data_IF_140306529069
#
_entry.id   IF_140306529069
#
_cell.length_a   1.000
_cell.length_b   1.000
_cell.length_c   1.000
_cell.angle_alpha   90.00
_cell.angle_beta   90.00
_cell.angle_gamma   90.00
#
_symmetry.space_group_name_H-M   'P 1'
#
loop_
_entity.id
_entity.type
_entity.pdbx_description
1 polymer ?
#
# COMPACT_ATOMS: atom_id res chain seq x y z
N UNK A 1 6.37 9.49 -36.56
CA UNK A 1 4.60 9.03 -35.53
C UNK A 1 3.74 8.07 -36.19
N UNK A 2 3.06 6.63 -35.85
CA UNK A 2 3.49 6.23 -34.55
C UNK A 2 2.72 4.60 -34.41
N UNK A 3 4.13 4.04 -35.02
CA UNK A 3 3.47 2.15 -34.91
C UNK A 3 3.11 2.32 -32.79
N UNK A 4 3.40 3.09 -32.05
CA UNK A 4 3.16 3.67 -30.85
C UNK A 4 1.62 3.89 -30.55
N UNK A 5 1.01 4.82 -31.44
CA UNK A 5 -0.49 4.87 -31.59
C UNK A 5 -0.91 4.11 -31.93
N UNK A 6 -0.56 3.23 -32.74
CA UNK A 6 -1.31 1.84 -33.76
C UNK A 6 -1.45 0.97 -32.42
N UNK A 7 -0.59 0.84 -31.65
CA UNK A 7 -0.43 -0.41 -30.59
C UNK A 7 -1.13 -0.31 -29.08
N UNK A 8 -0.99 1.35 -29.00
CA UNK A 8 -2.32 1.74 -27.90
C UNK A 8 -3.70 1.58 -28.28
N UNK A 9 -4.06 2.54 -29.59
CA UNK A 9 -5.14 2.05 -30.16
C UNK A 9 -5.71 0.74 -30.67
N UNK A 10 -4.99 -0.04 -30.68
CA UNK A 10 -5.12 -1.73 -30.67
C UNK A 10 -5.47 -2.26 -29.38
N UNK A 11 -4.81 -1.61 -28.08
CA UNK A 11 -4.91 -2.55 -27.11
C UNK A 11 -6.20 -1.84 -27.02
N UNK A 12 -6.81 -0.42 -26.63
CA UNK A 12 -8.03 0.18 -26.55
C UNK A 12 -8.90 -0.34 -26.78
N UNK A 13 -8.82 -0.84 -28.47
CA UNK A 13 -10.20 -1.65 -28.73
C UNK A 13 -10.75 -3.18 -28.34
N UNK A 14 -9.10 -3.58 -28.06
CA UNK A 14 -9.60 -4.87 -27.04
C UNK A 14 -10.17 -5.08 -25.78
N UNK A 15 -9.59 -3.88 -25.32
CA UNK A 15 -10.03 -4.05 -23.87
C UNK A 15 -11.44 -3.80 -24.21
N UNK A 16 -12.61 -2.80 -25.08
CA UNK A 16 -13.54 -2.15 -24.84
C UNK A 16 -14.41 -3.67 -25.55
N UNK A 17 -14.09 -4.50 -26.11
CA UNK A 17 -14.50 -5.75 -26.78
C UNK A 17 -14.88 -7.21 -26.10
N UNK A 18 -13.92 -7.08 -24.87
CA UNK A 18 -13.98 -8.25 -24.28
C UNK A 18 -13.81 -7.84 -22.12
N UNK A 19 -14.98 -8.36 -21.88
CA UNK A 19 -15.46 -7.29 -20.59
C UNK A 19 -13.94 -7.51 -19.45
N UNK A 20 -14.11 -6.68 -18.81
CA UNK A 20 -13.07 -6.47 -18.30
C UNK A 20 -12.45 -7.17 -17.22
N UNK A 21 -13.35 -7.79 -16.83
CA UNK A 21 -13.36 -8.91 -15.73
C UNK A 21 -12.17 -10.38 -16.01
N UNK A 22 -11.97 -10.43 -17.06
CA UNK A 22 -10.99 -11.66 -17.53
C UNK A 22 -9.69 -11.16 -16.86
N UNK A 23 -9.13 -9.87 -16.47
CA UNK A 23 -7.81 -9.76 -16.80
C UNK A 23 -7.27 -9.44 -15.24
N UNK A 24 -8.32 -9.48 -14.06
CA UNK A 24 -8.33 -9.01 -12.71
C UNK A 24 -8.34 -10.15 -11.60
N UNK A 25 -9.13 -11.81 -12.31
CA UNK A 25 -8.99 -12.71 -11.42
C UNK A 25 -7.75 -13.29 -11.16
N UNK A 26 -7.32 -13.34 -9.82
CA UNK A 26 -6.27 -14.08 -9.55
C UNK A 26 -5.96 -15.55 -9.59
N UNK A 27 -6.29 -16.14 -10.51
CA UNK A 27 -5.85 -17.56 -10.90
C UNK A 27 -4.21 -17.25 -10.81
N UNK A 28 -4.37 -17.77 -9.73
CA UNK A 28 -2.86 -18.97 -9.20
C UNK A 28 -2.65 -19.34 -10.26
N UNK A 29 -1.80 -19.23 -11.43
CA UNK A 29 -1.14 -20.38 -12.30
C UNK A 29 0.23 -20.43 -11.40
N UNK A 30 0.65 -21.64 -10.55
CA UNK A 30 1.20 -22.41 -10.62
C UNK A 30 1.63 -23.44 -11.77
N UNK A 31 2.05 -23.13 -13.20
CA UNK A 31 2.53 -23.62 -13.88
C UNK A 31 3.61 -23.37 -14.34
N UNK A 32 4.69 -24.56 -14.76
CA UNK A 32 5.88 -24.42 -15.07
C UNK A 32 6.24 -23.07 -15.72
N UNK A 33 6.73 -22.30 -16.16
CA UNK A 33 7.74 -20.95 -17.00
C UNK A 33 8.63 -22.32 -17.78
N UNK A 34 8.59 -22.38 -18.91
CA UNK A 34 9.71 -23.09 -20.28
C UNK A 34 10.61 -22.28 -20.33
N UNK A 35 11.74 -22.70 -19.97
CA UNK A 35 13.07 -21.86 -20.52
C UNK A 35 13.49 -21.21 -21.70
N UNK A 36 12.53 -21.88 -22.44
CA UNK A 36 12.75 -21.49 -24.01
C UNK A 36 12.61 -19.94 -24.36
N UNK A 37 11.69 -19.79 -23.90
CA UNK A 37 11.23 -18.23 -23.93
C UNK A 37 11.91 -16.83 -24.03
N UNK A 38 13.31 -16.85 -22.75
CA UNK A 38 14.02 -16.05 -22.83
C UNK A 38 15.49 -15.71 -24.08
N UNK A 39 15.49 -17.44 -24.70
CA UNK A 39 16.38 -17.22 -25.74
C UNK A 39 15.95 -16.44 -27.07
N UNK A 40 14.78 -16.81 -26.92
CA UNK A 40 14.04 -15.96 -28.68
C UNK A 40 13.72 -13.83 -28.37
N UNK A 41 13.58 -13.79 -26.93
CA UNK A 41 13.58 -12.53 -26.65
C UNK A 41 14.81 -11.77 -27.04
N UNK A 42 16.26 -12.67 -26.51
CA UNK A 42 17.93 -12.36 -26.48
C UNK A 42 18.06 -11.79 -28.18
N UNK A 43 17.67 -12.43 -28.93
CA UNK A 43 17.64 -12.84 -30.56
C UNK A 43 17.30 -11.43 -31.51
N UNK A 44 16.00 -10.78 -31.13
CA UNK A 44 14.96 -10.09 -31.46
C UNK A 44 16.18 -8.62 -31.51
N UNK A 45 17.06 -8.53 -31.04
CA UNK A 45 17.65 -7.29 -30.30
C UNK A 45 19.37 -7.07 -31.06
N UNK A 46 19.63 -7.84 -31.06
CA UNK A 46 21.28 -8.00 -31.69
C UNK A 46 21.39 -8.41 -33.48
N UNK A 47 20.37 -8.25 -34.14
CA UNK A 47 20.98 -8.42 -35.77
C UNK A 47 20.35 -7.12 -36.21
N UNK A 48 20.42 -5.76 -36.72
CA UNK A 48 20.05 -5.12 -37.88
C UNK A 48 21.20 -4.03 -37.55
N UNK A 49 21.95 -4.15 -39.38
CA UNK A 49 22.59 -3.38 -39.49
C UNK A 49 22.39 -2.47 -40.66
N UNK A 50 22.02 -1.59 -40.61
CA UNK A 50 21.48 -0.48 -41.82
C UNK A 50 21.98 -0.82 -43.19
N UNK A 51 20.94 -1.07 -43.93
CA UNK A 51 21.28 -1.34 -45.55
C UNK A 51 21.69 0.29 -45.63
N UNK A 52 22.54 1.03 -46.03
CA UNK A 52 22.88 2.21 -47.11
C UNK A 52 23.63 1.46 -48.34
N UNK A 53 22.86 2.37 -49.54
CA UNK A 53 23.21 1.28 -51.00
C UNK A 53 24.00 2.30 -51.27
N UNK A 54 25.93 1.83 -51.37
CA UNK A 54 26.59 2.23 -52.00
C UNK A 54 27.17 2.41 -53.69
N UNK A 55 26.98 3.32 -54.44
CA UNK A 55 27.28 4.00 -55.46
C UNK A 55 28.67 3.17 -55.49
N UNK A 56 28.83 2.59 -57.09
CA UNK A 56 30.35 2.46 -57.66
C UNK A 56 31.11 3.58 -57.64
N UNK A 57 32.39 3.59 -57.08
CA UNK A 57 33.41 3.93 -57.48
C UNK A 57 34.77 3.40 -57.45
N UNK A 58 35.68 3.52 -58.57
CA UNK A 58 36.62 2.66 -58.94
C UNK A 58 38.45 2.69 -57.86
N UNK A 59 38.61 1.54 -58.03
CA UNK A 59 40.15 1.08 -57.24
C UNK A 59 41.10 2.46 -57.27
N UNK A 60 41.74 2.00 -56.17
CA UNK A 60 43.61 2.74 -56.46
C UNK A 60 43.80 1.53 -54.99
N UNK A 61 45.06 1.01 -55.13
CA UNK A 61 45.80 0.01 -54.86
C UNK A 61 46.95 1.34 -53.99
N UNK A 62 46.73 1.38 -52.32
CA UNK A 62 48.03 1.69 -51.73
C UNK A 62 48.42 1.02 -50.96
N UNK A 63 49.98 0.49 -50.97
CA UNK A 63 50.58 -0.42 -49.89
C UNK A 63 50.59 0.27 -49.01
N UNK A 64 50.12 0.14 -47.37
CA UNK A 64 50.46 0.97 -45.91
C UNK A 64 51.77 -0.09 -45.33
N UNK A 65 52.86 0.23 -44.75
CA UNK A 65 53.46 -0.66 -44.26
C UNK A 65 52.80 -0.63 -42.51
N UNK A 66 53.64 -2.39 -41.78
CA UNK A 66 53.12 -2.53 -40.94
C UNK A 66 53.33 -1.87 -39.28
N UNK A 67 52.13 -1.55 -39.07
CA UNK A 67 51.71 -0.70 -37.38
C UNK A 67 51.88 -1.73 -37.16
N UNK A 68 53.18 -1.98 -35.93
CA UNK A 68 53.37 -2.44 -34.91
C UNK A 68 52.03 -2.34 -33.84
N UNK A 69 51.79 -3.32 -33.68
CA UNK A 69 50.25 -3.67 -32.65
C UNK A 69 51.30 -3.69 -31.20
N UNK A 70 51.29 -2.65 -30.29
CA UNK A 70 51.18 -2.82 -29.17
C UNK A 70 49.89 -2.49 -28.37
N UNK A 71 49.49 -3.72 -27.67
CA UNK A 71 48.55 -3.68 -27.15
C UNK A 71 48.36 -3.94 -25.48
N UNK A 72 47.89 -2.27 -25.25
CA UNK A 72 47.61 -2.54 -23.78
C UNK A 72 46.46 -2.17 -23.17
N UNK A 73 46.04 -3.94 -22.92
CA UNK A 73 44.77 -4.06 -22.52
C UNK A 73 44.47 -5.65 -21.94
N UNK A 74 45.42 -5.51 -20.87
CA UNK A 74 45.61 -6.48 -19.69
C UNK A 74 45.90 -6.37 -18.20
N UNK A 75 45.71 -4.97 -17.85
CA UNK A 75 46.31 -4.79 -16.54
C UNK A 75 44.96 -4.08 -15.80
N UNK A 76 43.80 -4.25 -16.50
CA UNK A 76 42.29 -3.57 -16.05
C UNK A 76 41.88 -5.21 -15.52
N UNK A 77 42.10 -6.18 -16.23
CA UNK A 77 41.90 -8.05 -16.16
C UNK A 77 42.35 -8.03 -14.55
N UNK A 78 43.65 -7.70 -14.46
CA UNK A 78 43.64 -8.31 -13.29
C UNK A 78 43.31 -7.20 -11.95
N UNK A 79 42.72 -6.63 -12.03
CA UNK A 79 41.52 -5.97 -10.82
C UNK A 79 40.48 -6.48 -10.54
N UNK A 80 39.96 -7.25 -11.31
CA UNK A 80 38.30 -8.01 -11.64
C UNK A 80 38.45 -8.74 -10.34
N UNK A 81 39.72 -9.79 -10.08
CA UNK A 81 38.93 -10.25 -8.49
C UNK A 81 38.95 -9.62 -7.38
N UNK A 82 39.56 -8.68 -7.08
CA UNK A 82 39.53 -7.91 -5.85
C UNK A 82 38.43 -6.91 -5.69
N UNK A 83 37.86 -6.35 -7.13
CA UNK A 83 36.90 -5.35 -7.05
C UNK A 83 35.93 -6.58 -7.05
N UNK A 84 35.40 -7.83 -7.22
CA UNK A 84 33.98 -8.90 -6.63
C UNK A 84 34.64 -9.17 -5.03
N UNK A 85 35.64 -9.58 -4.32
CA UNK A 85 35.76 -10.03 -3.19
C UNK A 85 35.25 -8.17 -2.08
N UNK A 86 35.91 -7.47 -2.67
CA UNK A 86 35.07 -6.20 -2.16
C UNK A 86 33.72 -5.62 -2.24
N UNK A 87 33.25 -6.64 -3.67
CA UNK A 87 31.74 -6.09 -3.63
C UNK A 87 30.87 -7.40 -2.83
N UNK A 88 31.40 -8.19 -2.19
CA UNK A 88 31.38 -9.77 -1.25
C UNK A 88 31.05 -8.94 0.11
N UNK A 89 32.21 -8.66 0.32
CA UNK A 89 32.51 -7.95 1.75
C UNK A 89 31.53 -6.89 2.51
N UNK A 90 31.20 -6.05 1.24
CA UNK A 90 30.38 -4.63 1.69
C UNK A 90 28.57 -5.50 1.50
N UNK A 91 28.14 -6.64 0.78
CA UNK A 91 26.75 -6.67 0.82
C UNK A 91 26.68 -7.72 2.25
N UNK A 92 27.74 -8.45 2.89
CA UNK A 92 27.98 -8.58 4.07
C UNK A 92 27.81 -7.90 4.99
N UNK A 93 28.46 -6.59 5.12
CA UNK A 93 28.55 -5.84 6.11
C UNK A 93 26.79 -5.46 6.25
N UNK A 94 26.25 -5.21 4.60
CA UNK A 94 24.98 -4.21 4.61
C UNK A 94 23.87 -5.31 5.30
N UNK A 95 24.08 -6.87 4.77
CA UNK A 95 23.05 -7.74 5.80
C UNK A 95 23.41 -7.81 6.92
N UNK A 96 24.89 -7.65 7.38
CA UNK A 96 25.08 -7.80 9.43
C UNK A 96 23.98 -6.40 9.87
N UNK A 97 24.28 -5.43 9.26
CA UNK A 97 24.01 -3.98 9.51
C UNK A 97 22.44 -4.18 9.55
N UNK A 98 21.73 -4.64 8.58
CA UNK A 98 20.50 -4.94 8.69
C UNK A 98 19.20 -6.25 8.96
N UNK A 99 20.44 -6.99 10.05
CA UNK A 99 19.73 -8.20 10.53
C UNK A 99 19.95 -7.55 11.94
N UNK A 100 19.95 -6.28 12.43
CA UNK A 100 20.09 -6.22 14.01
C UNK A 100 18.56 -5.77 14.04
N UNK A 101 17.65 -5.86 13.61
CA UNK A 101 15.96 -6.00 13.95
C UNK A 101 15.09 -7.04 13.55
N UNK A 102 15.44 -8.40 13.79
CA UNK A 102 14.11 -9.39 13.91
C UNK A 102 14.11 -9.30 15.38
N UNK A 103 12.73 -8.83 15.30
CA UNK A 103 12.27 -9.10 16.98
C UNK A 103 11.35 -10.36 16.27
N UNK A 104 12.29 -11.51 16.76
CA UNK A 104 11.02 -12.90 16.70
C UNK A 104 11.01 -13.23 17.88
N UNK A 105 9.18 -12.33 18.41
CA UNK A 105 7.96 -12.92 19.29
C UNK A 105 8.02 -14.69 19.27
N UNK A 106 8.65 -15.32 19.68
CA UNK A 106 7.92 -16.99 20.19
C UNK A 106 7.03 -16.53 21.06
N UNK A 107 5.33 -17.02 20.57
CA UNK A 107 4.74 -16.97 21.64
C UNK A 107 4.82 -18.72 21.75
N UNK A 108 5.22 -19.28 23.25
CA UNK A 108 5.07 -20.73 22.99
C UNK A 108 3.42 -20.90 23.44
N UNK A 109 2.94 -21.90 22.50
CA UNK A 109 1.70 -21.98 22.81
C UNK A 109 1.38 -23.50 23.35
N UNK A 110 1.40 -23.65 24.65
CA UNK A 110 1.47 -25.06 25.50
C UNK A 110 2.43 -25.34 26.64
N UNK A 111 1.08 -25.56 27.63
CA UNK A 111 1.21 -25.06 29.02
C UNK A 111 0.18 -24.54 29.81
N UNK A 112 -0.98 -25.75 29.91
CA UNK A 112 -1.69 -26.04 30.76
C UNK A 112 -1.42 -26.27 32.45
N UNK A 113 -1.62 -25.10 32.86
CA UNK A 113 -1.56 -25.17 34.40
C UNK A 113 -2.59 -25.80 34.81
N UNK A 114 -2.58 -26.79 35.08
CA UNK A 114 -3.21 -27.90 36.02
C UNK A 114 -3.90 -26.91 37.20
N UNK A 115 -4.84 -27.17 37.25
CA UNK A 115 -5.91 -26.51 38.42
C UNK A 115 -6.20 -27.48 39.02
N UNK A 116 -5.57 -27.18 40.55
CA UNK A 116 -5.71 -27.48 41.75
C UNK A 116 -7.13 -27.47 42.03
N UNK A 117 -7.24 -28.46 43.17
CA UNK A 117 -9.19 -28.67 42.78
C UNK A 117 -9.18 -27.53 44.53
N UNK A 118 -10.25 -26.91 44.11
CA UNK A 118 -10.96 -25.96 45.15
C UNK A 118 -11.72 -27.04 46.29
N UNK A 119 -11.63 -26.95 47.55
CA UNK A 119 -12.43 -28.29 48.79
C UNK A 119 -14.43 -27.42 48.62
N UNK A 120 -14.85 -28.51 49.14
CA UNK A 120 -16.19 -28.34 49.60
C UNK A 120 -16.51 -27.57 50.14
N UNK A 121 -17.32 -26.53 50.12
CA UNK A 121 -18.17 -25.66 50.79
C UNK A 121 -19.44 -26.32 50.63
N UNK A 122 -20.32 -26.53 51.69
CA UNK A 122 -21.58 -26.97 52.15
C UNK A 122 -22.63 -26.10 51.66
N UNK A 123 -23.50 -26.76 51.17
CA UNK A 123 -24.46 -26.23 50.44
C UNK A 123 -25.54 -25.34 51.55
N UNK A 124 -26.39 -24.23 51.21
CA UNK A 124 -27.09 -23.68 52.14
C UNK A 124 -28.19 -23.41 51.26
N UNK A 125 -29.59 -23.89 51.67
CA UNK A 125 -30.60 -23.89 50.57
C UNK A 125 -31.17 -22.50 50.11
N UNK A 126 -31.25 -22.48 48.67
CA UNK A 126 -31.35 -21.33 48.54
C UNK A 126 -32.80 -20.16 48.50
N UNK A 127 -33.01 -18.89 49.14
CA UNK A 127 -34.31 -18.36 48.89
C UNK A 127 -33.98 -17.43 47.73
N UNK A 128 -35.09 -17.92 46.68
CA UNK A 128 -35.30 -17.41 45.36
C UNK A 128 -35.34 -16.27 45.41
N UNK A 129 -34.20 -14.91 45.36
CA UNK A 129 -34.93 -13.59 45.33
C UNK A 129 -34.63 -13.51 43.94
N UNK A 130 -35.72 -12.70 43.44
CA UNK A 130 -36.07 -12.20 41.58
C UNK A 130 -35.06 -11.31 41.74
N UNK A 131 -34.38 -10.90 40.89
CA UNK A 131 -33.09 -10.16 40.49
C UNK A 131 -34.06 -8.86 40.05
N UNK A 132 -34.12 -7.76 40.09
CA UNK A 132 -34.64 -6.52 40.12
C UNK A 132 -34.83 -6.46 38.30
N UNK A 133 -35.21 -5.85 37.75
CA UNK A 133 -35.11 -5.86 36.61
C UNK A 133 -34.55 -4.98 36.09
N UNK A 134 -33.37 -5.66 35.11
CA UNK A 134 -32.09 -5.33 34.73
C UNK A 134 -32.70 -3.84 33.65
N UNK A 135 -32.72 -2.67 34.11
CA UNK A 135 -32.66 -1.24 33.44
C UNK A 135 -31.94 -1.91 31.40
N UNK A 136 -32.42 -1.76 30.63
CA UNK A 136 -31.65 -1.76 29.25
C UNK A 136 -30.63 -1.00 30.03
N UNK A 137 -29.07 -1.66 29.95
CA UNK A 137 -27.71 -0.94 29.93
C UNK A 137 -28.00 -0.12 28.71
N UNK A 138 -28.42 1.32 28.95
CA UNK A 138 -28.18 2.49 28.14
C UNK A 138 -27.05 1.95 27.00
N UNK A 139 -27.29 1.59 25.83
CA UNK A 139 -26.36 2.05 24.89
C UNK A 139 -25.54 3.15 24.87
N UNK A 140 -24.15 3.14 25.57
CA UNK A 140 -23.62 4.58 25.28
C UNK A 140 -22.90 4.58 24.25
N UNK A 141 -23.31 5.77 23.95
CA UNK A 141 -23.00 6.57 22.43
C UNK A 141 -21.85 6.34 21.87
N UNK A 142 -22.14 5.12 20.86
CA UNK A 142 -21.16 4.58 20.22
C UNK A 142 -20.07 5.47 19.54
N UNK A 143 -18.93 5.61 20.85
CA UNK A 143 -17.67 6.48 20.12
C UNK A 143 -16.90 4.85 19.65
N UNK A 144 -17.21 4.43 18.37
CA UNK A 144 -16.24 3.59 18.19
C UNK A 144 -14.65 4.25 17.54
N UNK A 145 -14.04 4.55 18.83
CA UNK A 145 -12.77 4.55 18.42
C UNK A 145 -12.18 3.70 17.24
N UNK A 146 -11.13 3.96 16.26
CA UNK A 146 -10.41 3.44 15.18
C UNK A 146 -8.94 3.09 15.72
N UNK A 147 -8.06 3.98 16.23
CA UNK A 147 -7.15 4.07 16.48
C UNK A 147 -7.09 4.78 17.49
N UNK A 148 -6.54 4.61 18.72
CA UNK A 148 -6.30 5.61 19.96
C UNK A 148 -4.77 4.65 20.05
N UNK A 149 -3.54 5.80 20.36
CA UNK A 149 -2.54 5.96 21.03
C UNK A 149 -1.71 4.48 20.11
N UNK A 150 -1.86 4.31 18.59
CA UNK A 150 -1.12 3.25 17.86
C UNK A 150 -2.09 2.00 17.83
N UNK A 151 -2.31 2.25 18.94
CA UNK A 151 -3.52 0.87 18.92
C UNK A 151 -4.72 0.12 17.80
N UNK A 152 -5.30 -0.27 17.26
CA UNK A 152 -6.57 -0.35 16.75
C UNK A 152 -7.42 -1.28 17.03
N UNK A 153 -8.47 -0.92 17.15
CA UNK A 153 -10.01 -1.10 18.06
C UNK A 153 -10.14 -2.64 17.14
N UNK A 154 -10.00 -3.69 17.62
CA UNK A 154 -10.14 -4.63 16.34
C UNK A 154 -11.23 -5.25 16.73
N UNK A 155 -12.35 -4.52 17.78
CA UNK A 155 -14.01 -4.68 17.72
C UNK A 155 -14.41 -4.31 16.37
N UNK A 156 -14.17 -2.76 16.25
CA UNK A 156 -14.59 -2.15 14.51
C UNK A 156 -13.82 -2.36 13.39
N UNK A 157 -12.76 -2.79 13.34
CA UNK A 157 -11.51 -2.70 12.37
C UNK A 157 -11.51 -4.16 11.83
N UNK A 158 -11.86 -4.50 10.98
CA UNK A 158 -11.52 -6.04 10.13
C UNK A 158 -9.97 -5.76 9.84
N UNK A 159 -9.76 -4.71 9.11
CA UNK A 159 -8.60 -4.54 8.39
C UNK A 159 -8.35 -3.31 8.26
N UNK A 160 -6.90 -2.98 8.34
CA UNK A 160 -6.37 -1.63 7.78
C UNK A 160 -5.10 -2.38 7.21
N UNK A 161 -5.34 -1.53 5.67
CA UNK A 161 -4.78 -1.53 4.87
C UNK A 161 -4.01 -0.59 4.17
N UNK A 162 -2.58 -0.74 3.56
CA UNK A 162 -1.99 0.23 2.58
C UNK A 162 -2.23 0.28 1.34
N UNK A 163 -2.06 1.39 0.34
CA UNK A 163 -2.80 0.77 -1.10
C UNK A 163 -2.08 1.89 -1.63
N UNK A 164 -1.81 1.44 -3.37
CA UNK A 164 -1.20 2.36 -4.16
C UNK A 164 0.16 2.32 -3.94
N UNK A 165 1.38 3.83 -3.73
CA UNK A 165 2.25 4.16 -3.70
C UNK A 165 2.58 4.42 -1.63
N UNK A 166 0.96 4.11 -1.16
CA UNK A 166 1.10 3.49 0.15
C UNK A 166 1.88 2.57 0.48
N UNK A 167 1.90 1.39 -0.06
CA UNK A 167 2.51 -0.32 0.15
C UNK A 167 3.56 -0.18 0.76
N UNK A 168 4.68 1.07 0.18
CA UNK A 168 6.04 0.32 0.51
C UNK A 168 6.76 0.81 1.87
N UNK A 169 6.46 2.50 2.01
CA UNK A 169 6.87 3.11 2.88
C UNK A 169 5.81 3.82 3.75
N UNK A 170 4.50 3.93 3.96
CA UNK A 170 3.82 3.81 4.93
C UNK A 170 3.32 2.73 6.48
N UNK A 171 3.29 3.07 6.96
CA UNK A 171 3.53 2.22 8.53
C UNK A 171 2.39 3.05 9.86
N UNK A 172 2.15 2.39 10.34
CA UNK A 172 1.63 2.06 11.66
C UNK A 172 2.79 2.62 12.13
N UNK A 173 2.35 3.50 13.48
CA UNK A 173 3.35 4.48 14.26
C UNK A 173 3.16 4.46 16.01
N UNK A 174 3.99 4.38 17.06
CA UNK A 174 3.23 4.45 18.20
C UNK A 174 2.06 5.47 18.42
N UNK A 175 1.54 6.48 17.48
CA UNK A 175 0.53 6.96 17.55
C UNK A 175 -0.44 7.47 16.50
N UNK A 176 -0.34 6.71 15.81
CA UNK A 176 -1.20 6.51 14.65
C UNK A 176 -0.63 6.01 13.12
N UNK A 177 -0.52 6.74 12.32
CA UNK A 177 -0.43 6.31 10.91
C UNK A 177 0.93 7.74 10.42
N UNK A 178 1.55 6.90 9.69
CA UNK A 178 2.22 7.74 8.82
C UNK A 178 2.15 7.66 7.02
N UNK A 179 1.37 7.93 6.19
CA UNK A 179 0.74 7.68 5.13
C UNK A 179 1.92 8.45 4.30
N UNK A 180 2.61 7.60 3.26
CA UNK A 180 3.58 8.57 2.74
C UNK A 180 2.97 7.87 1.11
N UNK A 181 3.61 9.17 0.08
CA UNK A 181 3.15 8.09 -1.50
C UNK A 181 4.77 8.37 -1.83
N UNK A 182 5.27 7.25 -2.12
CA UNK A 182 6.30 6.78 -2.57
C UNK A 182 7.22 6.88 -4.17
N UNK A 183 5.79 7.48 -5.04
CA UNK A 183 5.80 8.09 -6.22
C UNK A 183 5.36 6.73 -7.31
N UNK A 184 5.49 5.26 -6.98
CA UNK A 184 5.41 4.35 -7.47
C UNK A 184 3.78 4.07 -8.39
N UNK A 185 2.98 4.92 -7.50
CA UNK A 185 1.35 5.37 -7.70
C UNK A 185 1.49 6.78 -7.64
N UNK A 186 0.29 7.21 -8.66
CA UNK A 186 -0.11 8.70 -8.99
C UNK A 186 -1.09 9.07 -7.53
N UNK A 187 -1.62 8.09 -6.21
CA UNK A 187 -2.19 8.02 -5.60
C UNK A 187 -1.83 7.19 -4.34
N UNK A 188 -1.94 7.25 -2.98
CA UNK A 188 -1.61 6.67 -1.61
C UNK A 188 -2.77 6.48 -0.98
N UNK A 189 -3.27 5.40 -0.33
CA UNK A 189 -4.65 5.45 1.00
C UNK A 189 -3.87 4.49 2.05
N UNK A 190 -4.69 4.48 2.85
CA UNK A 190 -4.48 3.84 4.22
C UNK A 190 -6.25 3.59 4.29
N UNK A 191 -6.69 2.70 4.55
CA UNK A 191 -8.23 1.91 4.47
C UNK A 191 -7.95 0.93 5.59
N UNK A 192 -9.47 1.13 6.20
CA UNK A 192 -9.90 0.79 7.08
C UNK A 192 -11.11 0.38 7.05
N UNK A 193 -11.54 -1.38 7.01
CA UNK A 193 -12.48 -2.37 6.62
C UNK A 193 -13.08 -2.35 7.92
N UNK A 194 -14.68 -2.31 8.05
CA UNK A 194 -15.34 -2.47 9.12
C UNK A 194 -15.09 -3.93 9.27
N UNK A 195 -15.91 -4.35 10.58
CA UNK A 195 -16.00 -5.73 11.03
C UNK A 195 -17.59 -6.03 10.23
N UNK A 196 -18.34 -5.07 10.26
CA UNK A 196 -20.12 -5.08 9.94
C UNK A 196 -20.24 -3.65 9.34
N UNK A 197 -20.83 -3.56 8.49
CA UNK A 197 -21.45 -2.10 7.84
C UNK A 197 -22.12 -1.34 9.18
N UNK A 198 -21.99 -0.45 8.96
CA UNK A 198 -21.83 0.33 10.02
C UNK A 198 -23.25 1.86 9.52
N UNK A 199 -24.14 2.00 10.59
CA UNK A 199 -24.66 3.36 10.43
C UNK A 199 -24.29 4.96 10.68
N UNK A 200 -23.53 5.25 10.39
CA UNK A 200 -22.94 6.95 10.28
C UNK A 200 -24.17 8.33 10.20
N UNK A 201 -25.13 7.82 9.69
CA UNK A 201 -25.41 9.16 9.18
C UNK A 201 -25.96 10.29 10.04
N UNK A 202 -25.59 10.18 11.65
CA UNK A 202 -25.94 10.88 12.59
C UNK A 202 -24.05 11.62 13.40
N UNK A 203 -23.04 10.53 12.21
CA UNK A 203 -21.69 10.91 12.79
C UNK A 203 -21.03 12.32 12.72
N UNK A 204 -19.92 11.97 12.88
CA UNK A 204 -18.48 13.08 12.32
C UNK A 204 -17.03 11.94 12.28
N UNK A 205 -16.41 11.92 12.02
CA UNK A 205 -15.16 11.58 11.72
C UNK A 205 -14.34 12.29 12.23
N UNK A 206 -13.48 11.99 14.12
CA UNK A 206 -12.81 13.17 14.35
C UNK A 206 -11.07 12.41 14.13
N UNK A 207 -10.57 12.98 14.46
CA UNK A 207 -8.81 12.91 14.15
C UNK A 207 -7.94 13.96 14.02
N UNK A 208 -6.58 13.69 14.79
CA UNK A 208 -5.73 14.52 14.27
C UNK A 208 -5.02 14.50 13.15
N UNK A 209 -4.51 15.49 12.42
CA UNK A 209 -3.64 15.29 11.10
C UNK A 209 -2.63 16.65 10.90
N UNK A 210 -1.32 16.32 10.85
CA UNK A 210 -0.47 17.11 10.65
C UNK A 210 0.12 16.82 9.27
N UNK A 211 0.84 18.03 8.48
CA UNK A 211 1.78 17.52 7.15
C UNK A 211 3.57 17.43 7.18
N UNK A 212 3.97 16.68 6.85
CA UNK A 212 5.79 16.69 6.99
C UNK A 212 6.07 17.85 6.50
N UNK A 213 5.51 18.85 5.79
CA UNK A 213 5.93 20.20 5.61
C UNK A 213 4.69 21.23 5.95
N UNK A 214 3.43 20.92 5.69
CA UNK A 214 2.95 22.19 5.88
C UNK A 214 1.78 22.80 4.93
N UNK A 215 2.06 21.65 3.88
CA UNK A 215 1.27 22.26 2.70
C UNK A 215 0.25 20.64 2.01
N UNK A 216 0.40 20.02 2.65
CA UNK A 216 -0.22 18.90 2.15
C UNK A 216 -1.73 18.89 2.17
N UNK A 217 -2.52 18.38 1.31
CA UNK A 217 -4.13 17.93 1.87
C UNK A 217 -4.37 16.43 1.58
N UNK A 218 -5.75 16.23 2.13
CA UNK A 218 -6.10 14.67 2.73
C UNK A 218 -7.43 14.52 1.99
N UNK A 219 -7.63 13.47 1.73
CA UNK A 219 -9.01 12.75 0.98
C UNK A 219 -9.23 12.01 1.95
N UNK A 220 -10.82 12.27 2.61
CA UNK A 220 -11.63 11.08 3.24
C UNK A 220 -12.15 10.35 1.95
N UNK A 221 -12.26 9.17 1.92
CA UNK A 221 -13.24 7.78 1.14
C UNK A 221 -14.11 6.94 2.04
N UNK A 222 -15.18 6.91 1.69
CA UNK A 222 -16.13 6.23 2.53
C UNK A 222 -16.40 5.27 1.56
N UNK A 223 -16.97 3.92 1.85
CA UNK A 223 -17.32 2.86 0.96
C UNK A 223 -18.62 2.35 1.70
N UNK A 224 -19.86 2.09 0.87
CA UNK A 224 -21.18 1.44 1.60
C UNK A 224 -21.01 -0.20 1.20
N UNK A 225 -21.24 -0.74 1.78
CA UNK A 225 -21.63 -1.91 1.83
C UNK A 225 -22.13 -2.82 0.25
N UNK A 226 -22.97 -2.32 0.28
CA UNK A 226 -23.64 -2.31 -1.61
C UNK A 226 -22.84 -2.19 -2.78
N UNK A 227 -22.17 -0.87 -2.42
CA UNK A 227 -20.87 -0.79 -3.35
C UNK A 227 -19.80 -1.70 -3.21
N UNK A 228 -19.72 -2.69 -4.76
CA UNK A 228 -18.22 -3.55 -4.53
C UNK A 228 -17.33 -3.08 -5.42
N UNK A 229 -17.88 -1.56 -6.39
CA UNK A 229 -16.71 -1.56 -7.18
C UNK A 229 -15.29 -1.01 -6.18
N UNK A 230 -14.26 -1.36 -6.67
CA UNK A 230 -12.78 -0.36 -6.09
C UNK A 230 -12.76 1.07 -6.80
N UNK A 231 -13.44 0.83 -7.26
CA UNK A 231 -13.68 2.65 -7.91
C UNK A 231 -14.16 3.60 -6.95
N UNK A 232 -13.20 4.51 -6.94
CA UNK A 232 -13.65 5.44 -5.72
C UNK A 232 -14.96 6.48 -6.26
N UNK A 233 -16.14 6.05 -5.93
CA UNK A 233 -17.51 6.72 -5.92
C UNK A 233 -17.92 7.20 -4.89
N UNK A 234 -16.59 7.13 -3.71
CA UNK A 234 -16.85 7.94 -2.95
C UNK A 234 -16.50 9.66 -3.48
N UNK A 235 -17.12 10.35 -3.00
CA UNK A 235 -16.75 11.72 -3.36
C UNK A 235 -15.71 12.21 -2.28
N UNK A 236 -15.18 13.20 -2.89
CA UNK A 236 -14.16 13.70 -2.46
C UNK A 236 -14.19 14.84 -0.97
N UNK A 237 -14.30 14.36 -0.10
CA UNK A 237 -13.86 15.67 1.00
C UNK A 237 -12.22 16.38 1.04
N UNK A 238 -11.85 16.71 0.39
CA UNK A 238 -10.48 17.06 0.20
C UNK A 238 -10.60 18.30 1.62
N UNK A 239 -9.72 17.61 2.47
CA UNK A 239 -9.39 18.89 3.19
C UNK A 239 -8.27 19.60 2.80
N UNK A 240 -8.43 20.51 2.14
CA UNK A 240 -8.03 21.26 1.06
C UNK A 240 -7.20 22.77 1.85
N UNK A 241 -7.29 23.21 2.55
CA UNK A 241 -6.96 24.27 3.81
C UNK A 241 -5.38 24.50 4.15
N UNK A 242 -4.13 24.03 3.30
CA UNK A 242 -3.03 24.14 4.31
C UNK A 242 -2.75 23.44 5.73
N UNK A 243 -2.84 21.75 5.78
CA UNK A 243 -2.69 21.21 6.73
C UNK A 243 -1.11 21.29 6.79
N UNK A 244 -1.43 22.29 8.56
CA UNK A 244 0.16 22.48 8.56
C UNK A 244 1.62 21.60 9.03
N UNK A 245 2.34 21.85 9.73
CA UNK A 245 3.43 20.90 10.38
C UNK A 245 3.06 20.59 11.66
N UNK A 246 1.69 21.16 12.55
CA UNK A 246 1.53 20.76 13.43
C UNK A 246 0.54 20.43 13.37
N UNK A 247 -0.13 19.66 14.64
CA UNK A 247 -1.29 18.83 14.96
C UNK A 247 -2.45 19.68 15.00
N UNK A 248 -3.32 19.09 14.17
CA UNK A 248 -5.01 19.87 14.20
C UNK A 248 -5.92 18.95 14.23
N UNK A 249 -6.69 19.26 14.78
CA UNK A 249 -7.80 18.62 15.25
C UNK A 249 -8.93 19.01 14.25
N UNK A 250 -9.41 17.77 13.25
CA UNK A 250 -10.36 17.80 12.33
C UNK A 250 -11.36 16.67 12.63
N UNK A 251 -12.59 17.26 12.28
CA UNK A 251 -14.24 16.47 12.75
C UNK A 251 -14.54 16.85 11.91
N UNK A 252 -15.16 16.08 10.69
CA UNK A 252 -15.67 15.75 9.54
C UNK A 252 -17.52 15.48 9.69
N UNK A 253 -18.40 15.93 9.74
CA UNK A 253 -19.75 15.40 9.60
C UNK A 253 -19.66 14.48 8.59
N UNK A 254 -20.45 13.74 8.99
CA UNK A 254 -20.20 12.57 7.78
C UNK A 254 -21.74 12.43 6.90
N UNK A 255 -22.82 13.00 7.91
CA UNK A 255 -24.34 13.76 6.85
C UNK A 255 -24.20 14.42 5.98
N UNK A 256 -23.15 15.34 6.17
CA UNK A 256 -22.95 16.74 4.76
C UNK A 256 -22.14 15.92 3.87
N UNK A 257 -21.62 14.75 3.22
CA UNK A 257 -20.75 14.64 2.24
C UNK A 257 -21.91 14.53 0.89
N UNK A 258 -21.56 14.83 0.10
CA UNK A 258 -22.29 14.88 -1.17
C UNK A 258 -21.98 13.76 -1.66
N UNK A 259 -22.65 12.80 -2.47
CA UNK A 259 -22.55 11.49 -3.30
C UNK A 259 -23.64 10.64 -3.23
N UNK A 260 -23.59 9.35 -4.14
CA UNK A 260 -24.20 7.95 -4.16
C UNK A 260 -24.10 6.90 -3.47
N UNK A 261 -23.57 7.30 -2.19
CA UNK A 261 -23.23 6.17 -1.03
C UNK A 261 -24.26 6.44 0.12
N UNK A 262 -24.33 5.17 0.68
CA UNK A 262 -25.28 4.35 1.55
C UNK A 262 -24.95 4.97 2.73
N UNK A 263 -24.81 6.07 3.49
CA UNK A 263 -24.57 6.55 4.66
C UNK A 263 -24.80 5.42 6.34
N UNK A 264 -25.99 4.82 5.67
CA UNK A 264 -26.32 3.72 6.65
C UNK A 264 -25.78 2.50 7.10
N UNK A 265 -24.72 2.18 5.85
CA UNK A 265 -24.23 1.14 5.46
C UNK A 265 -22.97 0.86 5.33
N UNK A 266 -22.30 1.99 5.94
CA UNK A 266 -20.56 2.16 5.43
C UNK A 266 -20.16 0.56 5.71
N UNK A 267 -19.14 0.26 5.30
CA UNK A 267 -17.81 -0.81 5.45
C UNK A 267 -16.77 -0.34 5.24
N UNK A 268 -16.66 0.66 4.81
CA UNK A 268 -15.10 0.90 4.87
C UNK A 268 -14.67 2.75 5.07
N UNK A 269 -13.81 2.91 5.29
CA UNK A 269 -13.38 4.27 5.61
C UNK A 269 -12.14 4.54 5.07
N UNK A 270 -11.48 5.57 4.26
CA UNK A 270 -9.94 5.95 3.55
C UNK A 270 -9.49 7.03 3.58
N UNK A 271 -8.03 7.05 3.57
CA UNK A 271 -7.73 8.07 3.91
C UNK A 271 -6.64 8.03 2.74
N UNK A 272 -6.70 8.95 1.39
CA UNK A 272 -6.17 9.12 0.11
C UNK A 272 -5.37 10.31 0.64
N UNK A 273 -4.42 9.92 -0.37
CA UNK A 273 -3.61 11.12 -0.94
C UNK A 273 -2.60 11.23 -2.11
N UNK A 274 -2.31 12.26 -3.03
CA UNK A 274 -0.88 11.84 -3.83
C UNK A 274 -1.33 13.12 -5.15
N UNK A 275 -0.83 12.50 -6.20
CA UNK A 275 -0.38 13.66 -6.96
C UNK A 275 -1.74 13.83 -7.71
N UNK A 276 -2.10 12.96 -7.97
CA UNK A 276 -3.59 13.04 -8.74
C UNK A 276 -4.69 13.58 -7.99
N UNK A 277 -5.03 13.37 -7.07
CA UNK A 277 -5.67 12.80 -5.56
C UNK A 277 -6.04 14.39 -5.15
N UNK A 278 -5.14 15.15 -4.92
CA UNK A 278 -4.70 16.13 -3.60
C UNK A 278 -3.81 17.10 -4.29
N UNK A 279 -2.98 16.77 -4.99
CA UNK A 279 -1.77 17.29 -6.05
C UNK A 279 -0.31 17.61 -4.87
N UNK A 280 -0.07 16.23 -3.55
CA UNK A 280 0.37 16.12 -2.86
C UNK A 280 1.99 15.75 -3.72
N UNK A 281 2.94 16.25 -3.47
CA UNK A 281 4.28 15.88 -4.40
C UNK A 281 4.49 14.57 -3.86
N UNK A 282 5.17 13.21 -4.30
CA UNK A 282 5.87 11.99 -3.92
C UNK A 282 6.68 12.56 -3.15
N UNK A 283 7.36 11.31 -1.96
CA UNK A 283 7.83 11.35 -0.52
C UNK A 283 7.29 12.49 0.83
N UNK A 284 6.42 12.99 0.60
CA UNK A 284 5.32 13.74 1.33
C UNK A 284 4.56 13.04 2.31
N UNK A 285 5.05 13.20 3.65
CA UNK A 285 3.66 11.95 4.80
C UNK A 285 2.99 13.26 5.20
N UNK A 286 1.82 12.36 5.29
CA UNK A 286 0.84 12.96 6.24
C UNK A 286 0.46 11.96 7.54
N UNK A 287 0.66 12.68 8.92
CA UNK A 287 0.60 11.72 10.02
C UNK A 287 -1.37 12.03 10.34
N UNK A 288 -1.37 10.41 10.69
CA UNK A 288 -2.85 10.97 11.15
C UNK A 288 -3.18 9.91 12.65
N UNK A 289 -3.84 10.47 13.59
CA UNK A 289 -3.68 9.82 14.87
C UNK A 289 -5.46 10.33 15.98
N UNK A 290 -5.66 9.09 16.45
CA UNK A 290 -6.66 9.78 17.46
C UNK A 290 -8.10 9.27 16.42
N UNK A 291 -8.32 8.84 16.11
CA UNK A 291 -9.14 8.30 14.87
C UNK A 291 -10.34 7.68 15.67
N UNK A 292 -11.51 8.38 15.47
CA UNK A 292 -12.62 7.96 16.08
C UNK A 292 -14.09 8.24 15.00
N UNK A 293 -15.47 7.28 15.02
CA UNK A 293 -16.35 7.65 15.23
C UNK A 293 -16.61 8.20 16.01
N UNK A 294 -17.72 9.90 15.84
CA UNK A 294 -18.09 10.56 17.37
C UNK A 294 -19.69 10.38 17.03
N UNK A 295 -20.76 9.78 18.03
CA UNK A 295 -22.15 10.02 17.21
C UNK A 295 -22.49 11.17 17.90
N UNK A 296 -23.19 12.28 17.62
CA UNK A 296 -23.94 13.34 17.81
C UNK A 296 -25.05 12.86 18.95
#
# INVERSE_FOLDING_TARGET
MSKIVDLLTYRKRNAEKKGYEDFFSPKIITENFDTKTKEHLANTYILNPLNTPSKNKKEETIIMPPRKASNPSYAFMRLFPWLISLLAVLLLLINIAYRGKINIKIEFLGGETAKAAPEAIKEVPAKKILPPPVEPVALSPLTSFFIVNGEINERAIKRLGFYGGALKDSRILKDGICLINDGTAAWASAGFDLISPADLTMSSLDFFVKGSIGRESLQVILRDADNNSYIPQAQNMIFNKNMNSEWQFVSIPLNNLKGHYNTKRIKHIGFEFGTQTTANEPGTCIYIKNMKIASK
#
